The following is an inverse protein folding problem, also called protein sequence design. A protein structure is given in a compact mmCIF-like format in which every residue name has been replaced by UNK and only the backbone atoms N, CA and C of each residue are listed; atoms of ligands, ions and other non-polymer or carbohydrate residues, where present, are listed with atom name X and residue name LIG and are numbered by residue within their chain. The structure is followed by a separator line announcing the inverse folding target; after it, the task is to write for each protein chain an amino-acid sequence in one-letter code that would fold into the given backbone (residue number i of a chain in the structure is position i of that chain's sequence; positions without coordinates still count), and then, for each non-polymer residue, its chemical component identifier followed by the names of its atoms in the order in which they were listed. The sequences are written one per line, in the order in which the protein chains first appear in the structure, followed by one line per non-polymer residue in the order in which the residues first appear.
data_IF_666056334734
#
_entry.id   IF_666056334734
#
_cell.length_a   1.000
_cell.length_b   1.000
_cell.length_c   1.000
_cell.angle_alpha   90.00
_cell.angle_beta   90.00
_cell.angle_gamma   90.00
#
_symmetry.space_group_name_H-M   'P 1'
#
loop_
_entity.id
_entity.type
_entity.pdbx_description
1 polymer ?
#
# COMPACT_ATOMS: atom_id res chain seq x y z
N UNK A 1 25.49 15.48 21.42
CA UNK A 1 25.28 15.28 20.16
C UNK A 1 25.69 14.17 19.52
N UNK A 2 26.91 13.75 19.68
CA UNK A 2 27.46 12.89 18.19
C UNK A 2 26.62 11.27 18.50
N UNK A 3 26.11 11.00 20.28
CA UNK A 3 26.08 9.71 20.56
C UNK A 3 24.66 8.84 19.99
N UNK A 4 23.57 9.49 20.07
CA UNK A 4 22.24 9.63 19.65
C UNK A 4 22.27 9.21 18.15
N UNK A 5 22.75 10.21 17.28
CA UNK A 5 22.79 10.27 15.75
C UNK A 5 23.59 9.05 15.40
N UNK A 6 24.56 8.80 15.83
CA UNK A 6 25.69 7.29 15.58
C UNK A 6 24.13 6.26 15.60
N UNK A 7 23.27 6.19 17.19
CA UNK A 7 22.23 4.94 17.37
C UNK A 7 21.25 4.93 16.26
N UNK A 8 21.00 6.10 15.80
CA UNK A 8 19.80 6.27 14.59
C UNK A 8 20.46 5.57 13.34
N UNK A 9 21.70 6.01 13.61
CA UNK A 9 22.33 6.02 11.80
C UNK A 9 22.35 4.11 12.19
N UNK A 10 23.12 3.99 12.89
CA UNK A 10 23.14 2.43 13.19
C UNK A 10 22.11 1.29 13.49
N UNK A 11 20.44 2.38 14.03
CA UNK A 11 19.84 1.84 14.08
C UNK A 11 19.05 1.15 12.06
N UNK A 12 18.74 2.43 11.26
CA UNK A 12 18.94 1.95 10.44
C UNK A 12 19.75 1.69 9.35
N UNK A 13 21.28 1.41 9.68
CA UNK A 13 21.80 0.01 8.86
C UNK A 13 21.44 -1.74 9.17
N UNK A 14 20.80 -1.43 10.33
CA UNK A 14 20.31 -2.77 10.95
C UNK A 14 18.87 -3.12 10.66
N UNK A 15 18.41 -1.97 10.02
CA UNK A 15 17.02 -2.04 9.77
C UNK A 15 15.59 -2.13 10.81
N UNK A 16 16.61 -1.80 11.90
CA UNK A 16 15.74 -2.01 13.34
C UNK A 16 14.82 -0.56 13.91
N UNK A 17 13.67 -0.71 13.62
CA UNK A 17 13.02 0.45 13.55
C UNK A 17 12.56 1.58 15.04
N UNK A 18 12.38 0.03 15.88
CA UNK A 18 12.23 -0.03 17.32
C UNK A 18 13.49 0.78 17.83
N UNK A 19 14.59 0.40 17.89
CA UNK A 19 16.01 1.09 17.99
C UNK A 19 15.75 2.81 17.69
N UNK A 20 15.54 2.86 15.94
CA UNK A 20 15.23 4.39 15.04
C UNK A 20 14.34 5.28 16.30
N UNK A 21 13.30 4.77 16.53
CA UNK A 21 12.08 5.71 16.87
C UNK A 21 12.53 6.26 18.66
N UNK A 22 13.31 4.77 19.00
CA UNK A 22 13.47 5.37 20.64
C UNK A 22 14.89 6.90 20.43
N UNK A 23 15.60 6.29 20.06
CA UNK A 23 16.29 7.33 20.20
C UNK A 23 16.35 8.53 19.44
N UNK A 24 15.21 8.71 18.35
CA UNK A 24 15.04 9.72 17.99
C UNK A 24 13.91 10.76 18.84
N UNK A 25 13.28 9.92 19.34
CA UNK A 25 12.62 10.44 20.65
C UNK A 25 13.71 10.85 21.80
N UNK A 26 14.23 10.18 22.34
CA UNK A 26 15.19 10.94 22.94
C UNK A 26 15.77 11.83 22.61
N UNK A 27 16.57 12.21 21.66
CA UNK A 27 16.66 13.11 20.55
C UNK A 27 16.10 14.50 20.83
N UNK A 28 14.41 14.70 20.39
CA UNK A 28 13.50 15.62 20.72
C UNK A 28 13.59 15.85 21.81
N UNK A 29 13.42 14.93 23.13
CA UNK A 29 13.51 15.21 24.30
C UNK A 29 14.68 16.01 24.65
N UNK A 30 15.91 16.11 24.41
CA UNK A 30 16.98 16.83 24.80
C UNK A 30 17.06 18.12 23.88
N UNK A 31 16.49 18.18 22.91
CA UNK A 31 16.35 19.46 21.46
C UNK A 31 15.74 20.38 22.63
N UNK A 32 14.29 20.04 23.13
CA UNK A 32 13.28 20.52 24.06
C UNK A 32 14.11 21.19 24.82
N UNK A 33 14.63 20.51 26.03
CA UNK A 33 15.72 20.78 27.40
C UNK A 33 16.66 22.06 26.65
N UNK A 34 17.56 21.79 25.55
CA UNK A 34 18.48 23.02 25.31
C UNK A 34 17.14 23.80 24.00
N UNK A 35 16.52 24.11 24.29
CA UNK A 35 15.40 25.64 23.59
C UNK A 35 15.35 25.18 22.27
N UNK A 36 15.85 24.21 21.55
CA UNK A 36 15.47 24.02 20.08
C UNK A 36 14.11 23.42 19.84
N UNK A 37 13.07 24.18 20.03
CA UNK A 37 11.62 23.88 20.34
C UNK A 37 11.12 22.88 18.53
N UNK A 38 11.75 24.14 17.73
CA UNK A 38 11.39 23.99 16.31
C UNK A 38 11.70 22.78 16.18
N UNK A 39 12.61 22.16 16.30
CA UNK A 39 13.50 21.04 15.76
C UNK A 39 12.83 19.75 16.53
N UNK A 40 12.89 19.70 17.95
CA UNK A 40 12.50 18.63 18.37
C UNK A 40 10.78 18.37 17.63
N UNK A 41 10.03 19.77 17.73
CA UNK A 41 8.52 18.87 16.78
C UNK A 41 8.62 18.65 15.75
N UNK A 42 9.41 18.84 14.45
CA UNK A 42 9.50 18.75 13.29
C UNK A 42 9.75 17.03 13.51
N UNK A 43 11.32 16.32 14.25
CA UNK A 43 11.28 15.18 14.55
C UNK A 43 9.92 14.33 15.05
N UNK A 44 9.54 14.89 16.22
CA UNK A 44 8.01 14.34 16.90
C UNK A 44 7.01 14.22 15.43
N UNK A 45 6.81 15.24 15.15
CA UNK A 45 5.60 14.89 14.08
C UNK A 45 5.78 13.71 12.36
N UNK A 46 7.49 13.65 12.39
CA UNK A 46 7.94 13.00 11.34
C UNK A 46 8.25 11.66 12.02
N UNK A 47 8.37 11.45 13.19
CA UNK A 47 7.82 9.43 13.68
C UNK A 47 6.55 9.54 14.01
N UNK A 48 5.45 10.24 14.01
CA UNK A 48 3.93 10.47 14.35
C UNK A 48 3.33 10.04 12.78
N UNK A 49 3.42 11.02 12.07
CA UNK A 49 3.27 10.56 10.43
C UNK A 49 3.45 8.94 10.00
N UNK A 50 4.71 8.52 10.19
CA UNK A 50 5.08 7.08 10.11
C UNK A 50 4.38 6.22 10.95
N UNK A 51 3.43 6.48 11.72
CA UNK A 51 3.08 5.59 13.05
C UNK A 51 1.48 5.07 13.11
N UNK A 52 0.82 6.05 12.73
CA UNK A 52 -0.53 6.00 12.74
C UNK A 52 -1.35 5.39 11.42
N UNK A 53 -0.51 5.51 10.05
CA UNK A 53 -0.71 4.85 8.86
C UNK A 53 -0.42 3.18 8.87
N UNK A 54 0.45 2.35 10.30
CA UNK A 54 0.98 1.28 9.47
C UNK A 54 0.42 0.25 10.52
N UNK A 55 -0.43 0.57 11.29
CA UNK A 55 -1.16 -0.36 11.87
C UNK A 55 -1.60 -1.36 10.88
N UNK A 56 -2.43 -1.19 10.38
CA UNK A 56 -3.60 -1.61 9.09
C UNK A 56 -2.40 -1.99 7.76
N UNK A 57 -1.63 -1.07 7.70
CA UNK A 57 -1.03 -1.59 6.58
C UNK A 57 0.82 -2.17 6.88
N UNK A 58 1.32 -2.42 7.94
CA UNK A 58 1.58 -3.32 8.65
C UNK A 58 1.73 -4.74 8.44
N UNK A 59 0.10 -5.22 8.73
CA UNK A 59 -0.22 -6.39 8.44
C UNK A 59 -0.62 -6.86 7.01
N UNK A 60 -0.91 -5.55 5.92
CA UNK A 60 -1.08 -5.46 4.57
C UNK A 60 0.16 -6.36 4.33
N UNK A 61 1.19 -5.25 4.63
CA UNK A 61 3.04 -5.44 4.14
C UNK A 61 3.33 -6.51 4.57
N UNK A 62 3.09 -7.39 5.65
CA UNK A 62 3.35 -8.26 5.93
C UNK A 62 3.12 -9.60 5.50
N UNK A 63 1.51 -9.63 4.88
CA UNK A 63 0.96 -10.60 4.22
C UNK A 63 1.71 -10.34 2.63
N UNK A 64 2.55 -9.67 2.16
CA UNK A 64 2.38 -9.29 0.74
C UNK A 64 3.45 -11.12 0.46
N UNK A 65 2.98 -11.64 -0.60
CA UNK A 65 4.02 -12.75 -0.62
C UNK A 65 5.48 -12.08 -1.59
N UNK A 66 6.35 -12.66 -0.69
CA UNK A 66 7.50 -12.75 -1.38
C UNK A 66 8.65 -13.71 -2.15
N UNK A 67 8.45 -13.75 -3.31
CA UNK A 67 9.45 -14.66 -3.52
C UNK A 67 10.74 -14.92 -2.80
N UNK A 68 10.83 -16.70 -2.54
CA UNK A 68 11.45 -16.54 -1.61
C UNK A 68 12.95 -16.31 -2.51
N UNK A 69 13.47 -16.84 -3.35
CA UNK A 69 14.75 -16.63 -3.84
C UNK A 69 15.32 -15.62 -4.79
N UNK A 70 14.16 -14.55 -4.72
CA UNK A 70 14.50 -13.17 -5.66
C UNK A 70 14.35 -11.98 -4.75
N UNK A 71 13.71 -12.31 -3.96
CA UNK A 71 13.45 -10.87 -3.29
C UNK A 71 13.18 -10.24 -3.52
N UNK A 72 11.90 -9.98 -4.59
CA UNK A 72 11.30 -9.25 -5.78
C UNK A 72 9.83 -9.00 -5.13
N UNK A 73 9.61 -7.80 -5.01
CA UNK A 73 7.63 -7.59 -4.91
C UNK A 73 7.19 -7.90 -6.05
N UNK A 74 6.98 -9.52 -5.76
CA UNK A 74 5.56 -10.04 -6.93
C UNK A 74 4.28 -8.90 -7.26
N UNK A 75 4.12 -8.24 -5.78
CA UNK A 75 2.81 -7.62 -6.20
C UNK A 75 3.26 -5.69 -5.29
N UNK A 76 2.52 -5.49 -6.13
CA UNK A 76 2.68 -3.71 -6.01
C UNK A 76 1.43 -3.15 -4.87
N UNK A 77 1.55 -2.37 -4.02
CA UNK A 77 0.21 -2.04 -3.19
C UNK A 77 -0.16 -0.39 -3.22
N UNK A 78 -1.13 -0.31 -3.83
CA UNK A 78 -1.22 1.26 -4.01
C UNK A 78 -2.08 2.08 -2.76
N UNK A 79 -2.44 2.08 -2.01
CA UNK A 79 -3.27 2.92 -0.88
C UNK A 79 -4.36 4.18 -1.37
N UNK A 80 -5.49 3.72 -0.90
CA UNK A 80 -6.68 4.58 -1.88
C UNK A 80 -6.56 5.98 -1.51
N UNK A 81 -5.58 6.10 -0.78
CA UNK A 81 -5.57 8.04 -0.39
C UNK A 81 -4.26 8.66 -1.75
N UNK A 82 -3.96 7.81 -2.71
CA UNK A 82 -2.64 8.01 -3.12
C UNK A 82 -3.22 9.26 -3.72
N UNK A 83 -4.08 9.65 -4.59
CA UNK A 83 -4.72 10.89 -5.63
C UNK A 83 -5.93 10.64 -5.72
N UNK A 84 -7.03 11.66 -6.13
CA UNK A 84 -8.49 11.39 -6.44
C UNK A 84 -8.46 11.19 -8.11
N UNK A 85 -8.71 10.18 -8.20
CA UNK A 85 -8.32 10.04 -10.12
C UNK A 85 -9.93 10.64 -10.92
N UNK A 86 -9.51 11.94 -11.09
CA UNK A 86 -10.70 12.38 -12.55
C UNK A 86 -10.67 11.56 -13.67
N UNK A 87 -11.70 10.81 -14.05
CA UNK A 87 -12.16 9.87 -15.05
C UNK A 87 -13.33 10.52 -16.19
N UNK A 88 -12.90 10.23 -17.39
CA UNK A 88 -14.25 10.78 -17.80
C UNK A 88 -14.37 9.28 -18.96
N UNK A 89 -15.66 8.50 -18.53
CA UNK A 89 -16.02 7.81 -19.47
C UNK A 89 -17.31 7.81 -19.92
N UNK A 90 -17.46 6.94 -21.08
CA UNK A 90 -18.98 6.92 -21.71
C UNK A 90 -20.09 6.36 -20.78
N UNK A 91 -21.16 6.44 -21.18
CA UNK A 91 -22.41 6.39 -20.33
C UNK A 91 -22.02 4.74 -20.02
N UNK A 92 -22.26 3.71 -20.84
CA UNK A 92 -22.00 2.81 -20.75
C UNK A 92 -21.10 1.99 -20.25
N UNK A 93 -19.79 3.13 -20.41
CA UNK A 93 -18.55 1.97 -19.50
C UNK A 93 -18.64 2.37 -18.13
N UNK A 94 -19.30 3.16 -17.72
CA UNK A 94 -19.53 4.39 -16.35
C UNK A 94 -20.55 3.24 -16.03
N UNK A 95 -21.52 2.80 -16.33
CA UNK A 95 -22.92 2.06 -16.07
C UNK A 95 -22.20 0.62 -15.59
N UNK A 96 -21.09 0.01 -16.18
CA UNK A 96 -20.77 -1.16 -16.16
C UNK A 96 -20.16 -1.52 -14.79
N UNK A 97 -18.89 -0.11 -14.83
CA UNK A 97 -18.02 -0.06 -13.88
C UNK A 97 -18.70 0.41 -12.37
N UNK A 98 -19.91 1.05 -12.91
CA UNK A 98 -20.48 1.54 -11.36
C UNK A 98 -21.25 0.07 -10.72
N UNK A 99 -22.11 -0.69 -11.54
CA UNK A 99 -22.72 -1.72 -11.16
C UNK A 99 -21.68 -3.04 -10.36
N UNK A 100 -20.62 -3.00 -11.25
CA UNK A 100 -19.21 -3.90 -10.50
C UNK A 100 -19.04 -3.21 -8.83
N UNK A 101 -19.15 -1.43 -9.18
CA UNK A 101 -18.43 -1.00 -7.77
C UNK A 101 -19.39 -1.48 -6.59
N UNK A 102 -20.79 -1.22 -6.99
CA UNK A 102 -21.80 -1.89 -6.16
C UNK A 102 -21.90 -3.08 -5.81
N UNK A 103 -21.50 -3.97 -6.77
CA UNK A 103 -21.50 -5.56 -6.34
C UNK A 103 -20.36 -5.97 -5.09
N UNK A 104 -19.06 -5.08 -5.50
CA UNK A 104 -17.61 -5.44 -4.48
C UNK A 104 -18.48 -4.78 -3.01
N UNK A 105 -18.77 -3.81 -3.03
CA UNK A 105 -18.89 -3.12 -2.29
C UNK A 105 -20.00 -3.87 -1.00
N UNK A 106 -21.34 -4.91 -1.17
CA UNK A 106 -21.86 -5.26 -1.51
C UNK A 106 -21.73 -7.00 -0.77
N UNK A 107 -20.96 -7.08 -1.20
CA UNK A 107 -20.04 -8.43 -1.30
C UNK A 107 -20.29 -9.64 -0.67
N UNK A 108 -20.35 -9.36 0.89
CA UNK A 108 -20.54 -10.02 2.04
C UNK A 108 -22.37 -10.13 2.00
N UNK A 109 -23.14 -8.95 2.30
CA UNK A 109 -24.60 -8.98 2.10
C UNK A 109 -24.88 -10.16 1.00
N UNK A 110 -24.13 -10.13 -0.33
CA UNK A 110 -24.83 -11.13 -1.16
C UNK A 110 -24.77 -12.98 -0.84
N UNK A 111 -23.25 -12.82 -0.55
CA UNK A 111 -22.58 -13.95 0.27
C UNK A 111 -23.80 -14.74 1.12
N UNK A 112 -24.38 -13.84 2.56
CA UNK A 112 -25.33 -14.03 3.63
C UNK A 112 -26.67 -14.44 2.15
N UNK A 113 -26.94 -13.93 1.46
CA UNK A 113 -28.19 -14.16 0.38
C UNK A 113 -27.76 -15.51 0.00
N UNK A 114 -26.47 -15.82 0.05
CA UNK A 114 -26.42 -17.22 -1.09
C UNK A 114 -26.25 -17.11 -2.07
N UNK A 115 -26.38 -15.77 -3.21
CA UNK A 115 -25.87 -15.56 -4.05
C UNK A 115 -24.22 -15.49 -4.57
N UNK A 116 -23.77 -16.27 -5.31
CA UNK A 116 -22.19 -16.04 -5.19
C UNK A 116 -21.93 -15.58 -7.10
N UNK A 117 -21.81 -13.96 -7.10
CA UNK A 117 -21.39 -13.21 -8.18
C UNK A 117 -20.00 -13.19 -8.50
N UNK A 118 -19.75 -13.74 -9.50
CA UNK A 118 -18.49 -13.34 -10.25
C UNK A 118 -17.62 -12.02 -10.23
N UNK A 119 -16.43 -11.63 -8.83
CA UNK A 119 -16.50 -10.25 -8.79
C UNK A 119 -15.45 -9.72 -9.54
N UNK A 120 -14.96 -10.02 -11.12
CA UNK A 120 -13.85 -10.39 -12.18
C UNK A 120 -14.48 -9.59 -12.99
N UNK A 121 -13.56 -8.39 -13.80
CA UNK A 121 -14.01 -7.89 -15.05
C UNK A 121 -12.57 -7.49 -15.53
N UNK A 122 -12.72 -8.04 -16.71
CA UNK A 122 -11.79 -7.76 -17.97
C UNK A 122 -11.80 -6.41 -18.34
N UNK A 123 -10.87 -5.47 -18.42
CA UNK A 123 -10.59 -3.83 -19.52
C UNK A 123 -9.90 -4.18 -20.37
N UNK A 124 -10.05 -4.22 -21.55
CA UNK A 124 -9.41 -4.25 -22.70
C UNK A 124 -9.58 -3.57 -24.27
N UNK A 125 -8.79 -3.08 -24.88
CA UNK A 125 -8.49 -1.67 -26.09
C UNK A 125 -7.49 -1.94 -26.36
N UNK A 126 -7.00 -0.42 -26.95
CA UNK A 126 -5.66 -0.01 -27.45
C UNK A 126 -4.90 0.33 -26.15
N UNK A 127 -3.54 1.02 -26.02
CA UNK A 127 -3.04 1.45 -24.91
C UNK A 127 -3.29 2.90 -24.71
N UNK A 128 -3.67 3.49 -24.10
CA UNK A 128 -3.79 4.64 -23.89
C UNK A 128 -5.40 5.36 -23.29
N UNK A 129 -6.39 4.22 -23.43
CA UNK A 129 -7.39 4.23 -22.86
C UNK A 129 -7.73 4.28 -21.83
N UNK A 130 -7.13 4.65 -20.86
CA UNK A 130 -7.43 4.69 -19.10
C UNK A 130 -8.07 3.39 -18.81
N UNK A 131 -7.54 2.42 -19.20
CA UNK A 131 -7.77 0.77 -18.40
C UNK A 131 -7.43 1.05 -17.14
N UNK A 132 -5.65 1.25 -16.65
CA UNK A 132 -4.87 1.38 -15.49
C UNK A 132 -5.58 2.03 -14.66
N UNK A 133 -6.04 3.61 -15.12
CA UNK A 133 -6.84 4.51 -14.19
C UNK A 133 -8.56 4.16 -13.72
N UNK A 134 -8.66 3.45 -14.77
CA UNK A 134 -10.74 2.85 -14.29
C UNK A 134 -10.23 2.13 -13.24
N UNK A 135 -9.08 0.73 -12.85
CA UNK A 135 -8.41 0.44 -12.27
C UNK A 135 -8.25 0.93 -10.48
N UNK A 136 -7.53 2.44 -11.14
CA UNK A 136 -7.28 3.31 -9.44
C UNK A 136 -8.83 3.71 -9.07
N UNK A 137 -9.46 4.08 -10.13
CA UNK A 137 -10.82 4.95 -9.52
C UNK A 137 -11.61 3.69 -8.90
N UNK A 138 -11.52 2.61 -9.45
CA UNK A 138 -12.51 1.38 -8.66
C UNK A 138 -12.42 1.13 -7.21
N UNK A 139 -10.59 0.87 -6.94
CA UNK A 139 -10.31 1.10 -5.55
C UNK A 139 -10.62 2.17 -4.81
N UNK A 140 -10.45 3.09 -5.06
CA UNK A 140 -10.95 4.34 -4.50
C UNK A 140 -12.30 4.95 -4.29
N UNK A 141 -12.92 4.37 -4.96
CA UNK A 141 -14.44 3.98 -5.18
C UNK A 141 -15.00 3.15 -3.70
N UNK A 142 -14.56 2.07 -3.68
CA UNK A 142 -14.80 1.05 -3.03
C UNK A 142 -13.77 1.24 -2.01
N UNK A 143 -13.08 2.22 -1.34
CA UNK A 143 -11.82 2.46 -0.35
C UNK A 143 -11.28 1.22 0.06
N UNK A 144 -10.85 0.60 -0.69
CA UNK A 144 -9.97 -0.60 -0.62
C UNK A 144 -8.68 -0.27 -1.41
N UNK A 145 -7.48 -0.70 -1.03
CA UNK A 145 -5.93 -0.49 -1.36
C UNK A 145 -5.75 -1.78 -3.07
N UNK A 146 -5.44 -0.25 -3.89
CA UNK A 146 -5.40 -1.51 -5.20
C UNK A 146 -4.04 -2.21 -5.25
N UNK A 147 -3.99 -3.75 -5.82
CA UNK A 147 -3.23 -4.34 -5.38
C UNK A 147 -2.96 -5.15 -6.98
N UNK A 148 -1.58 -4.41 -7.55
CA UNK A 148 -1.17 -4.56 -8.66
C UNK A 148 -0.41 -5.52 -9.26
N UNK A 149 -0.69 -6.99 -9.14
CA UNK A 149 -0.08 -8.01 -10.03
C UNK A 149 0.76 -7.93 -11.36
N UNK A 150 1.67 -8.00 -11.57
CA UNK A 150 2.70 -7.89 -12.99
C UNK A 150 3.15 -9.49 -13.69
N UNK A 151 2.28 -9.99 -14.67
CA UNK A 151 2.75 -10.67 -15.29
C UNK A 151 4.36 -11.51 -15.33
N UNK A 152 4.75 -10.50 -15.72
CA UNK A 152 6.03 -10.36 -16.20
C UNK A 152 7.03 -10.75 -15.22
N UNK A 153 6.35 -10.34 -13.43
CA UNK A 153 7.02 -10.61 -12.11
C UNK A 153 6.76 -11.86 -12.02
N UNK A 154 5.47 -12.27 -11.77
CA UNK A 154 4.99 -13.52 -11.28
C UNK A 154 5.49 -14.60 -12.10
N UNK A 155 6.10 -14.41 -13.30
CA UNK A 155 6.62 -15.89 -14.29
C UNK A 155 8.02 -15.51 -13.82
N UNK A 156 8.55 -17.24 -13.39
CA UNK A 156 9.96 -17.06 -13.07
C UNK A 156 10.65 -18.37 -14.16
N UNK A 157 11.85 -17.91 -14.50
CA UNK A 157 12.46 -19.08 -15.06
C UNK A 157 12.90 -20.34 -14.43
N UNK A 158 12.89 -20.54 -13.61
CA UNK A 158 13.16 -21.65 -12.74
C UNK A 158 11.68 -22.51 -12.39
N UNK A 159 11.45 -23.84 -13.22
CA UNK A 159 10.50 -25.37 -13.13
C UNK A 159 9.94 -24.99 -11.99
N UNK A 160 8.45 -25.29 -11.87
CA UNK A 160 7.95 -25.22 -10.29
C UNK A 160 7.85 -23.78 -9.47
N UNK A 161 8.65 -22.87 -9.42
CA UNK A 161 8.65 -22.19 -8.80
C UNK A 161 7.04 -20.91 -8.80
N UNK A 162 6.75 -20.78 -10.35
CA UNK A 162 5.69 -19.73 -10.40
C UNK A 162 4.31 -20.18 -9.61
N UNK A 163 4.39 -21.81 -9.41
CA UNK A 163 3.05 -22.25 -8.73
C UNK A 163 3.04 -21.97 -6.94
N UNK A 164 4.48 -21.40 -6.55
CA UNK A 164 4.51 -20.84 -5.17
C UNK A 164 4.01 -19.37 -4.84
N UNK A 165 3.78 -18.64 -6.18
CA UNK A 165 3.64 -17.28 -6.13
C UNK A 165 2.26 -17.25 -6.67
N UNK A 166 1.27 -18.13 -6.88
CA UNK A 166 -0.02 -18.18 -7.13
C UNK A 166 -0.67 -18.61 -5.80
#
# INVERSE_FOLDING_TARGET
MSSEILRIIEGGLNNDRRKIINYSNRLATRLEAEGNVRLARCIKEQLQSSTVKNIATVDAMRMLPLDSDSKLQIVEVIPEDSTRTNIILSDSVEKQLNEFIELVKHSDELEQAGVNMPKSMLLYGVPGCGKTSIAHYASEKTNMPLVVARLDRIVSSLLGSTAKNL
#
